data_IF_098346754486
#
_entry.id   IF_098346754486
#
_cell.length_a   1.000
_cell.length_b   1.000
_cell.length_c   1.000
_cell.angle_alpha   90.00
_cell.angle_beta   90.00
_cell.angle_gamma   90.00
#
_symmetry.space_group_name_H-M   'P 1'
#
loop_
_entity.id
_entity.type
_entity.pdbx_description
1 polymer ?
#
# COMPACT_ATOMS: atom_id res chain seq x y z
N UNK A 1 40.36 11.67 -57.06
CA UNK A 1 40.33 11.45 -55.57
C UNK A 1 39.80 10.15 -54.86
N UNK A 2 40.30 9.03 -54.48
CA UNK A 2 39.06 7.82 -55.01
C UNK A 2 38.58 7.38 -53.48
N UNK A 3 37.66 6.91 -53.24
CA UNK A 3 36.69 6.62 -52.28
C UNK A 3 37.29 5.87 -50.73
N UNK A 4 36.74 5.80 -49.44
CA UNK A 4 37.62 4.88 -48.69
C UNK A 4 36.77 3.80 -48.76
N UNK A 5 37.20 2.28 -48.61
CA UNK A 5 36.77 1.34 -48.71
C UNK A 5 35.45 1.21 -47.49
N UNK A 6 34.73 0.56 -46.92
CA UNK A 6 33.74 0.45 -46.28
C UNK A 6 34.61 -1.01 -44.90
N UNK A 7 33.88 -0.07 -43.81
CA UNK A 7 34.42 -1.31 -42.31
C UNK A 7 34.42 -2.59 -42.65
N UNK A 8 35.03 -3.93 -41.56
CA UNK A 8 34.67 -4.92 -42.01
C UNK A 8 33.68 -5.33 -41.11
N UNK A 9 33.09 -6.55 -40.61
CA UNK A 9 31.74 -6.86 -40.25
C UNK A 9 32.45 -7.38 -38.55
N UNK A 10 31.39 -6.76 -38.19
CA UNK A 10 31.36 -6.91 -36.30
C UNK A 10 31.31 -8.92 -36.49
N UNK A 11 32.16 -9.37 -34.76
CA UNK A 11 32.27 -10.40 -34.81
C UNK A 11 31.15 -10.76 -34.07
N UNK A 12 30.49 -12.19 -34.01
CA UNK A 12 28.81 -12.36 -33.71
C UNK A 12 29.67 -12.63 -32.07
N UNK A 13 28.15 -12.60 -30.93
CA UNK A 13 28.44 -12.59 -29.31
C UNK A 13 28.88 -13.52 -29.14
N UNK A 14 29.34 -14.31 -28.22
CA UNK A 14 29.78 -15.24 -27.39
C UNK A 14 28.43 -16.02 -27.00
N UNK A 15 28.69 -17.68 -26.51
CA UNK A 15 27.80 -18.17 -25.75
C UNK A 15 27.30 -18.15 -24.75
N UNK A 16 25.96 -17.82 -23.78
CA UNK A 16 26.03 -18.13 -22.50
C UNK A 16 26.11 -19.07 -21.81
N UNK A 17 26.96 -18.64 -20.33
CA UNK A 17 27.18 -19.67 -19.81
C UNK A 17 26.44 -20.80 -19.12
N UNK A 18 27.23 -22.31 -19.18
CA UNK A 18 26.52 -23.20 -18.85
C UNK A 18 25.86 -23.13 -17.35
N UNK A 19 24.64 -23.75 -17.42
CA UNK A 19 24.18 -23.73 -15.72
C UNK A 19 24.52 -25.00 -14.91
N UNK A 20 24.85 -24.20 -13.45
CA UNK A 20 25.79 -25.44 -12.71
C UNK A 20 24.95 -26.81 -12.55
N UNK A 21 25.27 -27.93 -12.77
CA UNK A 21 25.19 -28.88 -12.28
C UNK A 21 25.09 -29.70 -11.35
N UNK A 22 24.04 -30.11 -10.77
CA UNK A 22 23.61 -30.57 -9.15
C UNK A 22 24.41 -32.03 -9.38
N UNK A 23 25.54 -32.15 -8.66
CA UNK A 23 26.13 -33.29 -8.38
C UNK A 23 25.37 -33.58 -6.56
N UNK A 24 24.69 -34.85 -6.59
CA UNK A 24 24.68 -35.27 -5.57
C UNK A 24 25.51 -36.10 -4.79
N UNK A 25 25.36 -36.37 -3.60
CA UNK A 25 26.08 -37.18 -2.53
C UNK A 25 27.66 -36.14 -1.77
N UNK A 26 26.76 -36.53 -0.35
CA UNK A 26 26.86 -36.90 0.79
C UNK A 26 26.54 -36.58 1.68
N UNK A 27 25.80 -37.82 2.50
CA UNK A 27 25.43 -38.19 3.60
C UNK A 27 26.71 -37.85 5.27
N UNK A 28 26.63 -36.70 6.17
CA UNK A 28 26.39 -36.48 7.48
C UNK A 28 25.70 -36.48 8.77
N UNK A 29 25.88 -37.28 9.28
CA UNK A 29 24.91 -37.31 10.39
C UNK A 29 25.02 -36.07 11.35
N UNK A 30 24.06 -35.66 11.54
CA UNK A 30 23.61 -34.96 12.92
C UNK A 30 22.57 -35.49 13.93
N UNK A 31 22.77 -34.69 15.48
CA UNK A 31 22.75 -35.06 16.12
C UNK A 31 21.40 -34.98 16.58
N UNK A 32 20.59 -35.97 17.99
CA UNK A 32 18.81 -35.79 18.12
C UNK A 32 18.53 -34.93 19.13
N UNK A 33 18.66 -33.57 18.69
CA UNK A 33 17.77 -32.87 19.80
C UNK A 33 17.63 -31.37 19.18
N UNK A 34 16.17 -30.94 19.24
CA UNK A 34 15.86 -29.80 19.15
C UNK A 34 14.55 -29.96 18.42
N UNK A 35 12.94 -30.40 19.04
CA UNK A 35 11.59 -30.31 18.42
C UNK A 35 11.92 -28.41 18.08
N UNK A 36 11.27 -28.47 17.36
CA UNK A 36 11.40 -26.91 16.66
C UNK A 36 10.07 -26.81 17.67
N UNK A 37 9.53 -25.83 18.38
CA UNK A 37 8.25 -25.36 18.72
C UNK A 37 7.19 -25.64 17.67
N UNK A 38 6.89 -25.68 17.16
CA UNK A 38 5.58 -25.82 16.20
C UNK A 38 4.86 -25.11 16.93
N UNK A 39 4.03 -23.85 16.70
CA UNK A 39 3.21 -23.09 17.07
C UNK A 39 2.19 -23.18 16.99
N UNK A 40 1.24 -23.19 17.77
CA UNK A 40 -0.03 -24.06 18.03
C UNK A 40 -0.68 -22.98 17.38
N UNK A 41 -1.19 -23.27 15.85
CA UNK A 41 -2.24 -22.66 14.91
C UNK A 41 -3.54 -22.46 15.07
N UNK A 42 -4.09 -23.07 15.88
CA UNK A 42 -5.78 -23.39 16.38
C UNK A 42 -6.36 -21.86 16.91
N UNK A 43 -7.20 -21.54 16.18
CA UNK A 43 -8.11 -19.95 16.50
C UNK A 43 -8.87 -20.97 17.93
N UNK A 44 -8.90 -19.80 18.94
CA UNK A 44 -10.41 -20.37 19.95
C UNK A 44 -10.94 -19.11 19.95
N UNK A 45 -12.51 -19.45 20.76
CA UNK A 45 -13.14 -17.67 20.71
C UNK A 45 -13.71 -18.23 22.25
N UNK A 46 -14.64 -17.46 22.81
CA UNK A 46 -14.87 -16.98 24.26
C UNK A 46 -15.38 -15.83 24.19
N UNK A 47 -16.40 -15.41 25.62
CA UNK A 47 -17.09 -14.55 26.06
C UNK A 47 -16.06 -13.67 26.98
N UNK A 48 -16.81 -12.02 26.73
CA UNK A 48 -15.99 -11.26 27.46
C UNK A 48 -17.09 -11.77 28.63
N UNK A 49 -16.38 -11.25 30.11
CA UNK A 49 -17.04 -11.86 31.41
C UNK A 49 -17.58 -10.77 32.13
N UNK A 50 -17.72 -9.71 31.49
CA UNK A 50 -18.81 -8.35 31.51
C UNK A 50 -19.86 -8.64 31.54
N UNK A 51 -21.17 -8.68 32.49
CA UNK A 51 -22.33 -9.23 32.05
C UNK A 51 -22.80 -8.17 31.41
N UNK A 52 -22.54 -6.62 31.04
CA UNK A 52 -22.97 -6.07 30.46
C UNK A 52 -23.06 -5.97 28.72
N UNK A 53 -21.57 -6.60 28.29
CA UNK A 53 -20.84 -6.72 27.10
C UNK A 53 -21.52 -8.19 26.67
N UNK A 54 -20.82 -9.53 27.39
CA UNK A 54 -20.84 -10.94 26.59
C UNK A 54 -20.35 -10.78 25.13
N UNK A 55 -19.94 -9.95 24.77
CA UNK A 55 -19.39 -10.32 23.45
C UNK A 55 -17.96 -11.30 23.22
N UNK A 56 -18.79 -11.89 21.99
CA UNK A 56 -17.45 -12.66 21.29
C UNK A 56 -16.37 -12.79 20.83
N UNK A 57 -15.12 -13.15 21.43
CA UNK A 57 -14.40 -12.57 21.48
C UNK A 57 -13.21 -13.78 20.63
N UNK A 58 -12.05 -13.59 19.75
CA UNK A 58 -11.54 -14.96 18.96
C UNK A 58 -9.82 -14.52 19.25
N UNK A 59 -9.09 -15.66 19.41
CA UNK A 59 -7.76 -15.09 19.56
C UNK A 59 -6.80 -16.70 19.58
N UNK A 60 -5.81 -16.16 19.66
CA UNK A 60 -5.23 -17.91 19.18
C UNK A 60 -4.76 -18.96 20.34
N UNK A 61 -4.80 -20.11 20.34
CA UNK A 61 -4.52 -20.92 21.40
C UNK A 61 -3.49 -20.63 22.00
N UNK A 62 -1.89 -19.88 20.90
CA UNK A 62 -0.30 -19.91 21.73
C UNK A 62 -0.40 -18.55 21.89
N UNK A 63 0.45 -17.98 22.65
CA UNK A 63 0.92 -16.81 22.42
C UNK A 63 0.27 -15.41 23.11
N UNK A 64 -1.35 -15.56 23.30
CA UNK A 64 -2.12 -14.54 23.76
C UNK A 64 -2.26 -14.55 24.83
N UNK A 65 -1.76 -13.77 26.18
CA UNK A 65 -1.69 -14.03 27.39
C UNK A 65 -3.10 -13.09 28.24
N UNK A 66 -2.76 -11.95 27.18
CA UNK A 66 -3.98 -10.87 27.77
C UNK A 66 -4.63 -10.30 26.20
N UNK A 67 -6.01 -10.61 26.12
CA UNK A 67 -7.40 -10.57 25.03
C UNK A 67 -8.08 -9.00 25.55
N UNK A 68 -8.11 -8.26 24.43
CA UNK A 68 -8.69 -6.60 24.75
C UNK A 68 -10.09 -7.37 24.32
N UNK A 69 -11.75 -6.54 24.26
CA UNK A 69 -12.72 -7.14 24.16
C UNK A 69 -12.80 -5.96 23.24
N UNK A 70 -13.48 -6.42 22.23
CA UNK A 70 -13.49 -5.48 20.75
C UNK A 70 -14.81 -4.72 20.99
N UNK A 71 -15.57 -4.88 21.69
CA UNK A 71 -16.71 -4.01 22.53
C UNK A 71 -16.56 -3.32 23.24
N UNK A 72 -16.25 -3.38 24.28
CA UNK A 72 -16.18 -2.94 25.23
C UNK A 72 -14.75 -2.22 25.63
N UNK A 73 -13.59 -2.55 25.07
CA UNK A 73 -11.86 -2.10 25.71
C UNK A 73 -11.38 -3.03 26.76
N UNK A 74 -12.37 -3.67 27.22
CA UNK A 74 -11.74 -4.04 28.67
C UNK A 74 -10.76 -5.26 28.06
N UNK A 75 -9.82 -5.11 29.02
CA UNK A 75 -8.72 -6.70 28.72
C UNK A 75 -8.80 -7.92 29.73
N UNK A 76 -8.86 -8.69 29.06
CA UNK A 76 -9.20 -9.74 29.81
C UNK A 76 -7.96 -11.31 29.98
N UNK A 77 -7.65 -12.37 30.61
CA UNK A 77 -6.58 -12.90 30.54
C UNK A 77 -7.46 -14.01 29.73
N UNK A 78 -6.58 -15.34 29.08
CA UNK A 78 -7.73 -16.05 27.99
C UNK A 78 -8.50 -16.77 29.07
N UNK A 79 -8.26 -17.06 30.16
CA UNK A 79 -8.47 -17.63 31.46
C UNK A 79 -9.92 -17.82 31.78
N UNK A 80 -10.21 -16.44 31.88
CA UNK A 80 -11.28 -14.89 32.62
C UNK A 80 -12.02 -15.29 31.46
N UNK A 81 -12.15 -15.76 30.25
CA UNK A 81 -13.35 -15.65 28.74
C UNK A 81 -14.20 -17.13 29.49
N UNK A 82 -15.86 -16.42 29.15
CA UNK A 82 -16.95 -17.80 29.39
C UNK A 82 -16.71 -18.64 27.97
N UNK A 83 -17.15 -19.76 28.36
CA UNK A 83 -17.10 -21.14 27.44
C UNK A 83 -16.23 -20.61 26.31
N UNK A 84 -15.24 -20.80 26.57
CA UNK A 84 -13.52 -20.93 25.49
C UNK A 84 -13.61 -22.10 24.54
N UNK A 85 -13.92 -22.13 23.13
CA UNK A 85 -13.86 -23.41 22.53
C UNK A 85 -13.38 -23.09 21.12
N UNK A 86 -12.57 -24.34 20.97
CA UNK A 86 -11.69 -24.13 19.21
C UNK A 86 -12.39 -24.09 18.22
N UNK A 87 -12.16 -23.35 17.60
CA UNK A 87 -12.77 -22.56 16.18
C UNK A 87 -12.56 -23.59 14.91
N UNK A 88 -13.35 -24.55 14.18
CA UNK A 88 -12.78 -25.61 13.20
C UNK A 88 -13.50 -24.83 11.90
N UNK A 89 -14.40 -23.97 11.85
CA UNK A 89 -15.05 -23.38 10.72
C UNK A 89 -14.13 -22.26 9.77
N UNK A 90 -13.79 -22.77 8.51
CA UNK A 90 -12.86 -21.65 7.69
C UNK A 90 -13.45 -20.55 7.96
N UNK A 91 -14.56 -20.82 7.50
CA UNK A 91 -14.97 -18.96 7.25
C UNK A 91 -15.44 -18.33 8.35
N UNK A 92 -15.69 -18.69 9.35
CA UNK A 92 -15.51 -18.00 10.75
C UNK A 92 -14.43 -17.84 11.40
N UNK A 93 -12.98 -18.55 10.68
CA UNK A 93 -11.66 -18.10 11.20
C UNK A 93 -11.24 -17.07 10.37
N UNK A 94 -11.57 -17.04 8.85
CA UNK A 94 -11.13 -15.88 8.35
C UNK A 94 -11.83 -14.89 8.66
N UNK A 95 -13.40 -14.69 8.62
CA UNK A 95 -13.79 -13.48 9.14
C UNK A 95 -13.25 -12.78 10.28
N UNK A 96 -12.55 -14.04 11.22
CA UNK A 96 -11.96 -13.81 12.54
C UNK A 96 -10.73 -12.53 12.69
N UNK A 97 -10.25 -13.89 11.54
CA UNK A 97 -8.47 -12.90 11.47
C UNK A 97 -9.04 -11.88 10.84
N UNK A 98 -9.41 -11.68 10.05
CA UNK A 98 -9.99 -9.99 9.38
C UNK A 98 -10.43 -9.55 10.43
N UNK A 99 -11.39 -9.68 11.40
CA UNK A 99 -11.57 -9.05 12.88
C UNK A 99 -10.89 -8.42 13.34
N UNK A 100 -9.82 -9.30 13.69
CA UNK A 100 -8.42 -9.87 15.13
C UNK A 100 -7.69 -8.89 13.91
N UNK A 101 -7.48 -8.88 12.65
CA UNK A 101 -6.37 -7.78 11.31
C UNK A 101 -7.26 -6.81 12.17
N UNK A 102 -8.47 -6.33 12.11
CA UNK A 102 -9.32 -5.03 12.07
C UNK A 102 -8.96 -4.40 13.42
N UNK A 103 -9.20 -5.30 14.25
CA UNK A 103 -9.46 -4.46 15.74
C UNK A 103 -8.82 -5.04 16.57
N UNK A 104 -7.29 -5.86 16.27
CA UNK A 104 -6.38 -5.54 17.13
C UNK A 104 -5.83 -6.50 17.80
N UNK A 105 -4.82 -7.59 17.09
CA UNK A 105 -3.78 -8.15 18.14
C UNK A 105 -2.91 -7.74 18.60
N UNK A 106 -2.74 -6.80 20.15
CA UNK A 106 -1.46 -6.06 20.51
C UNK A 106 -0.74 -7.36 20.75
N UNK A 107 0.77 -7.76 19.73
CA UNK A 107 1.88 -8.21 20.69
C UNK A 107 3.18 -6.90 20.66
N UNK A 108 3.76 -7.03 20.95
CA UNK A 108 4.57 -6.26 21.23
C UNK A 108 5.31 -5.79 19.78
N UNK A 109 5.32 -4.80 19.31
CA UNK A 109 5.67 -4.39 18.19
C UNK A 109 7.12 -4.96 17.51
N UNK A 110 7.17 -5.37 16.63
CA UNK A 110 8.05 -6.17 15.73
C UNK A 110 8.56 -4.62 14.71
N UNK A 111 10.15 -4.56 15.04
CA UNK A 111 10.59 -3.19 14.06
C UNK A 111 10.65 -3.67 12.68
N UNK A 112 9.29 -3.33 12.32
CA UNK A 112 9.28 -3.40 10.52
C UNK A 112 7.93 -2.10 10.85
N UNK A 113 7.91 -1.37 9.68
CA UNK A 113 7.07 -0.18 10.03
C UNK A 113 5.94 -0.51 9.08
N UNK A 114 5.55 -1.28 8.54
CA UNK A 114 4.38 -2.38 7.70
C UNK A 114 3.86 -2.52 8.89
N UNK A 115 4.29 -3.10 10.35
CA UNK A 115 3.31 -3.71 11.27
C UNK A 115 2.96 -3.16 12.37
N UNK A 116 3.46 -1.73 12.44
CA UNK A 116 3.23 -0.85 13.30
C UNK A 116 1.55 -0.30 13.15
N UNK A 117 0.89 -0.65 14.08
CA UNK A 117 -0.59 -0.26 14.15
C UNK A 117 -0.59 0.96 14.82
N UNK A 118 -1.35 1.65 14.09
CA UNK A 118 -2.24 3.00 14.29
C UNK A 118 -3.76 3.05 13.96
N UNK A 119 -4.47 3.13 15.02
CA UNK A 119 -5.92 3.19 15.65
C UNK A 119 -6.57 1.40 14.62
N UNK A 120 -5.76 0.57 15.75
CA UNK A 120 -5.91 -0.74 14.96
C UNK A 120 -5.61 -1.16 13.92
N UNK A 121 -5.37 -0.33 12.77
CA UNK A 121 -4.69 -0.89 11.68
C UNK A 121 -3.16 -0.50 11.14
N UNK A 122 -2.17 -1.43 10.82
CA UNK A 122 -0.70 -1.01 10.18
C UNK A 122 -1.31 -0.95 8.53
N UNK A 123 0.24 -0.38 7.86
CA UNK A 123 -0.11 -0.57 6.48
C UNK A 123 -0.38 -1.77 5.99
N UNK A 124 -0.01 -2.76 6.22
CA UNK A 124 0.39 -3.81 5.76
C UNK A 124 -1.17 -4.68 5.76
N UNK A 125 -2.14 -4.37 7.20
CA UNK A 125 -3.48 -4.84 7.21
C UNK A 125 -4.38 -3.78 5.90
N UNK A 126 -3.71 -2.28 5.38
CA UNK A 126 -4.49 -1.42 4.70
C UNK A 126 -4.49 -2.51 3.03
N UNK A 127 -3.38 -2.64 2.77
CA UNK A 127 -2.51 -3.52 1.71
C UNK A 127 -3.86 -4.72 1.64
N UNK A 128 -4.11 -5.69 2.83
CA UNK A 128 -4.81 -6.95 2.72
C UNK A 128 -6.65 -6.23 2.51
N UNK A 129 -6.56 -5.17 2.74
CA UNK A 129 -8.33 -5.05 3.19
C UNK A 129 -8.76 -3.97 1.77
N UNK A 130 -7.83 -3.27 1.80
CA UNK A 130 -8.32 -2.42 0.25
C UNK A 130 -8.79 -3.24 -0.93
N UNK A 131 -8.90 -4.17 -1.44
CA UNK A 131 -9.54 -4.82 -2.66
C UNK A 131 -10.84 -5.27 -1.98
N UNK A 132 -10.92 -5.62 -0.77
CA UNK A 132 -12.01 -6.21 0.13
C UNK A 132 -12.92 -5.17 -0.17
N UNK A 133 -12.60 -3.58 0.20
CA UNK A 133 -13.51 -2.57 0.97
C UNK A 133 -13.84 -1.72 -0.74
N UNK A 134 -12.84 -1.99 -1.78
CA UNK A 134 -13.22 -1.64 -2.74
C UNK A 134 -14.63 -2.05 -3.49
N UNK A 135 -15.01 -2.91 -3.15
CA UNK A 135 -16.11 -4.26 -3.44
C UNK A 135 -17.34 -4.77 -2.27
N UNK A 136 -16.62 -4.36 -1.22
CA UNK A 136 -17.35 -4.88 -0.14
C UNK A 136 -18.30 -3.66 0.59
N UNK A 137 -19.71 -3.60 1.16
CA UNK A 137 -19.60 -2.69 2.44
C UNK A 137 -20.11 -3.32 3.67
N UNK A 138 -20.57 -2.59 4.86
CA UNK A 138 -21.53 -3.13 5.49
C UNK A 138 -22.70 -2.80 5.78
N UNK A 139 -23.58 -3.94 5.60
CA UNK A 139 -24.99 -4.01 5.57
C UNK A 139 -25.05 -3.34 6.91
N UNK A 140 -25.68 -1.95 7.73
CA UNK A 140 -26.35 -1.37 8.84
C UNK A 140 -27.27 -2.32 9.89
N UNK A 141 -28.32 -2.69 9.10
CA UNK A 141 -29.31 -3.39 9.11
C UNK A 141 -28.92 -4.73 9.94
N UNK A 142 -28.03 -5.79 9.45
CA UNK A 142 -27.60 -6.88 9.66
C UNK A 142 -26.20 -6.96 10.43
N UNK A 143 -25.48 -5.84 10.29
CA UNK A 143 -24.18 -6.08 10.85
C UNK A 143 -23.09 -7.16 10.00
N UNK A 144 -23.55 -7.58 8.73
CA UNK A 144 -22.81 -8.34 8.02
C UNK A 144 -21.85 -7.98 6.37
N UNK A 145 -21.23 -8.08 6.25
CA UNK A 145 -20.33 -7.80 4.66
C UNK A 145 -21.12 -8.13 3.89
N UNK A 146 -21.50 -7.24 3.05
CA UNK A 146 -22.42 -7.40 1.50
C UNK A 146 -21.59 -6.66 0.44
N UNK A 147 -22.53 -7.59 -0.81
CA UNK A 147 -21.50 -6.39 -2.16
C UNK A 147 -21.86 -5.66 -2.14
N UNK A 148 -20.88 -4.07 -2.58
CA UNK A 148 -21.84 -3.15 -3.07
C UNK A 148 -23.04 -2.71 -4.12
N UNK A 149 -22.99 -3.70 -4.73
CA UNK A 149 -23.73 -3.83 -5.84
C UNK A 149 -25.24 -4.44 -5.37
N UNK A 150 -24.83 -5.36 -4.59
CA UNK A 150 -26.25 -5.75 -3.78
C UNK A 150 -27.09 -5.30 -2.73
N UNK A 151 -25.83 -3.85 -2.47
CA UNK A 151 -26.48 -2.32 -1.81
C UNK A 151 -27.01 -1.57 -2.29
N UNK A 152 -26.96 -1.69 -3.87
CA UNK A 152 -27.33 -0.91 -4.87
C UNK A 152 -26.27 0.78 -4.50
N UNK A 153 -24.70 0.22 -4.23
CA UNK A 153 -23.73 1.06 -3.97
C UNK A 153 -23.23 0.97 -5.54
N UNK A 154 -23.78 0.29 -6.66
CA UNK A 154 -22.43 0.03 -7.51
C UNK A 154 -21.11 -0.93 -7.33
N UNK A 155 -20.88 -1.50 -8.34
CA UNK A 155 -20.07 -2.61 -8.46
C UNK A 155 -18.75 -2.59 -7.72
N UNK A 156 -18.31 -0.83 -7.76
CA UNK A 156 -17.10 -0.49 -6.71
C UNK A 156 -17.36 0.68 -5.93
N UNK A 157 -16.92 0.50 -4.37
CA UNK A 157 -16.68 1.78 -4.18
C UNK A 157 -16.26 3.26 -4.57
N UNK A 158 -17.52 3.73 -5.01
CA UNK A 158 -17.50 5.42 -5.46
C UNK A 158 -16.25 6.14 -4.40
N UNK A 159 -15.30 6.59 -4.85
CA UNK A 159 -14.23 7.47 -4.36
C UNK A 159 -14.17 8.97 -3.92
N UNK A 160 -15.66 9.18 -5.06
CA UNK A 160 -16.20 10.90 -4.88
C UNK A 160 -16.82 11.09 -3.51
N UNK A 161 -16.71 10.06 -2.83
CA UNK A 161 -17.62 9.97 -0.89
C UNK A 161 -16.56 10.49 -0.72
N UNK A 162 -15.53 10.24 -0.78
CA UNK A 162 -14.23 11.02 0.39
C UNK A 162 -13.55 12.08 -0.21
N UNK A 163 -14.49 13.29 -1.65
CA UNK A 163 -13.37 14.55 -2.04
C UNK A 163 -13.44 15.81 -0.96
N UNK A 164 -14.60 15.37 -0.15
CA UNK A 164 -14.97 16.50 0.69
C UNK A 164 -14.30 16.67 2.24
N UNK A 165 -13.09 15.43 2.47
CA UNK A 165 -12.70 15.40 3.33
C UNK A 165 -10.71 15.73 3.45
N UNK A 166 -10.64 15.96 4.52
CA UNK A 166 -9.13 16.24 4.94
C UNK A 166 -8.89 15.87 5.78
N UNK A 167 -7.56 15.10 6.24
CA UNK A 167 -7.39 14.60 7.36
C UNK A 167 -5.99 15.55 7.89
N UNK A 168 -6.64 15.25 9.33
CA UNK A 168 -5.59 16.44 10.30
C UNK A 168 -5.44 15.05 11.31
N UNK A 169 -4.08 15.23 11.01
CA UNK A 169 -2.63 14.48 11.79
C UNK A 169 -3.03 14.45 13.62
N UNK A 170 -3.28 14.23 14.42
CA UNK A 170 -3.47 14.13 15.63
C UNK A 170 -2.24 13.96 16.22
N UNK A 171 -1.68 15.70 17.01
CA UNK A 171 -0.23 15.69 17.48
C UNK A 171 0.18 14.52 18.33
N UNK A 172 -0.67 13.42 18.44
CA UNK A 172 0.24 12.20 19.32
C UNK A 172 0.65 10.96 18.10
N UNK A 173 0.45 11.25 16.75
CA UNK A 173 0.34 10.39 16.20
C UNK A 173 1.80 11.03 15.02
N UNK A 174 2.04 12.08 15.23
CA UNK A 174 2.82 13.08 14.65
C UNK A 174 4.50 11.76 14.21
N UNK A 175 4.68 11.78 15.64
CA UNK A 175 6.01 10.81 15.80
C UNK A 175 6.14 9.18 15.41
N UNK A 176 4.94 8.53 14.95
CA UNK A 176 4.57 7.05 14.84
C UNK A 176 5.35 7.45 13.81
N UNK A 177 6.59 5.93 13.87
CA UNK A 177 7.50 5.53 12.58
C UNK A 177 6.28 4.61 11.32
N UNK A 178 6.31 5.35 10.21
CA UNK A 178 5.64 4.02 9.30
C UNK A 178 3.92 4.98 9.20
N UNK A 179 3.97 5.91 9.98
CA UNK A 179 2.52 6.46 10.05
C UNK A 179 2.46 8.30 10.07
N UNK A 180 3.53 8.64 10.40
CA UNK A 180 3.29 9.84 11.16
C UNK A 180 4.53 10.51 9.99
N UNK A 181 5.15 12.07 10.77
CA UNK A 181 5.72 12.06 9.58
C UNK A 181 6.65 11.20 9.22
N UNK A 182 6.76 11.80 7.88
CA UNK A 182 8.21 10.94 6.59
C UNK A 182 9.62 11.28 7.43
N UNK A 183 10.20 10.39 7.33
CA UNK A 183 11.66 10.18 7.79
C UNK A 183 12.54 9.90 6.66
N UNK A 184 11.88 9.63 5.58
CA UNK A 184 12.85 9.39 4.34
C UNK A 184 13.69 11.16 4.11
N UNK A 185 14.03 10.76 2.29
CA UNK A 185 14.96 11.80 1.85
C UNK A 185 13.81 12.85 1.27
N UNK A 186 12.35 12.52 1.53
CA UNK A 186 11.27 13.29 1.11
C UNK A 186 11.52 14.80 2.34
N UNK A 187 11.78 14.85 3.51
CA UNK A 187 12.02 16.01 4.32
C UNK A 187 12.87 17.01 3.93
N UNK A 188 14.53 16.57 3.43
CA UNK A 188 15.41 16.95 2.60
C UNK A 188 14.53 18.08 1.30
N UNK A 189 14.07 17.24 0.32
CA UNK A 189 13.38 17.86 -0.81
C UNK A 189 12.49 18.81 -0.37
N UNK A 190 11.84 18.53 0.46
CA UNK A 190 10.33 19.58 1.08
C UNK A 190 11.09 20.72 2.14
N UNK A 191 12.25 20.64 2.50
CA UNK A 191 12.52 21.40 3.48
C UNK A 191 11.98 22.93 2.80
N UNK A 192 12.82 23.41 2.21
CA UNK A 192 12.86 25.09 2.08
C UNK A 192 11.36 24.90 1.59
N UNK A 193 10.56 24.29 0.89
CA UNK A 193 8.96 24.92 0.70
C UNK A 193 8.21 24.97 2.21
N UNK A 194 8.53 23.61 2.81
CA UNK A 194 7.96 23.48 4.15
C UNK A 194 7.91 24.74 5.00
N UNK A 195 9.17 25.94 5.13
CA UNK A 195 9.48 27.03 6.02
C UNK A 195 9.46 27.96 4.98
N UNK A 196 8.87 28.25 3.76
CA UNK A 196 8.26 29.29 3.19
C UNK A 196 6.74 28.85 3.90
N UNK A 197 5.96 27.87 3.28
CA UNK A 197 4.52 27.64 3.83
C UNK A 197 4.31 28.28 5.47
N UNK A 198 5.34 27.42 6.55
CA UNK A 198 5.74 28.66 7.46
C UNK A 198 5.27 29.37 7.63
N UNK A 199 7.11 30.14 7.24
CA UNK A 199 6.87 31.51 7.33
C UNK A 199 5.74 32.20 6.72
N UNK A 200 4.86 31.98 5.63
CA UNK A 200 3.51 32.61 5.39
C UNK A 200 2.62 32.05 6.20
N UNK A 201 2.66 31.35 6.88
CA UNK A 201 1.83 31.15 8.17
C UNK A 201 2.09 31.23 9.93
N UNK A 202 2.78 32.79 10.05
CA UNK A 202 3.03 33.28 10.98
C UNK A 202 3.70 32.16 11.69
N UNK A 203 4.84 31.88 11.04
CA UNK A 203 6.08 30.71 11.58
C UNK A 203 5.24 29.20 12.15
N UNK A 204 4.06 28.99 12.13
CA UNK A 204 3.19 27.77 12.95
C UNK A 204 3.51 26.73 11.42
N UNK A 205 4.03 26.00 12.23
CA UNK A 205 3.78 24.46 11.37
C UNK A 205 2.71 23.86 11.14
N UNK A 206 2.21 24.06 9.69
CA UNK A 206 0.66 23.83 9.50
C UNK A 206 0.69 22.51 8.04
N UNK A 207 1.46 22.51 7.86
CA UNK A 207 1.68 21.19 6.92
C UNK A 207 3.21 20.16 6.86
N UNK A 208 2.96 18.83 7.37
CA UNK A 208 3.94 18.06 7.45
C UNK A 208 3.73 17.23 6.34
N UNK A 209 5.10 16.30 5.76
CA UNK A 209 5.17 15.61 5.25
C UNK A 209 4.95 14.00 5.71
N UNK A 210 3.96 13.85 5.54
CA UNK A 210 3.74 11.90 6.03
C UNK A 210 3.73 10.63 5.54
N UNK A 211 4.49 9.59 6.71
CA UNK A 211 4.71 8.35 5.44
C UNK A 211 4.07 7.97 4.49
N UNK A 212 4.61 7.63 3.43
CA UNK A 212 3.35 6.56 2.34
C UNK A 212 4.27 5.55 2.18
N UNK A 213 3.80 4.05 1.99
CA UNK A 213 4.28 2.85 1.16
C UNK A 213 5.29 3.38 0.01
N UNK A 214 6.16 2.96 -0.14
CA UNK A 214 6.98 2.64 -1.63
C UNK A 214 6.89 1.78 -2.64
N UNK A 215 5.84 0.81 -2.30
CA UNK A 215 5.31 -0.27 -3.90
C UNK A 215 5.00 -0.25 -4.49
N UNK A 216 4.69 0.76 -5.45
CA UNK A 216 4.52 1.01 -6.61
C UNK A 216 2.97 1.79 -6.60
N UNK A 217 2.31 2.23 -5.28
CA UNK A 217 1.15 2.32 -5.45
C UNK A 217 1.05 3.67 -4.52
N UNK A 218 2.52 4.65 -4.51
CA UNK A 218 2.62 5.51 -3.74
C UNK A 218 1.66 6.89 -3.99
N UNK A 219 0.82 6.80 -4.90
CA UNK A 219 0.44 8.38 -5.47
C UNK A 219 -1.05 7.91 -4.72
N UNK A 220 -1.94 7.07 -4.84
CA UNK A 220 -3.29 6.75 -4.48
C UNK A 220 -2.78 6.39 -3.10
N UNK A 221 -1.63 5.86 -2.32
CA UNK A 221 -1.83 6.17 -0.81
C UNK A 221 -1.85 6.98 -0.46
N UNK A 222 -1.22 8.38 -0.89
CA UNK A 222 -0.78 9.46 -0.84
C UNK A 222 -1.89 10.06 -0.67
N UNK A 223 -2.84 9.94 -1.77
CA UNK A 223 -4.09 10.45 -2.01
C UNK A 223 -5.15 10.23 -0.69
N UNK A 224 -5.39 8.55 -0.54
CA UNK A 224 -6.09 7.77 0.70
C UNK A 224 -6.07 8.51 2.03
N UNK A 225 -4.25 8.85 2.27
CA UNK A 225 -3.33 9.13 3.50
C UNK A 225 -4.05 10.59 3.52
N UNK A 226 -4.10 11.57 2.59
CA UNK A 226 -4.51 13.36 2.97
C UNK A 226 -6.09 13.00 3.20
N UNK A 227 -7.07 12.01 2.65
CA UNK A 227 -8.43 12.14 2.79
C UNK A 227 -8.95 11.61 3.81
N UNK A 228 -8.11 10.30 4.46
CA UNK A 228 -8.70 9.86 5.72
C UNK A 228 -7.63 9.35 6.27
N UNK A 229 -6.58 9.19 6.30
CA UNK A 229 -5.54 9.55 7.08
C UNK A 229 -5.02 7.92 7.25
N UNK A 230 -5.32 7.37 6.41
CA UNK A 230 -4.97 5.19 6.24
C UNK A 230 -4.74 5.84 4.53
N UNK A 231 -3.78 4.33 4.10
CA UNK A 231 -3.79 3.77 2.62
C UNK A 231 -4.97 2.68 2.59
N UNK A 232 -6.05 2.67 2.66
CA UNK A 232 -7.56 1.72 3.25
C UNK A 232 -8.05 1.98 1.81
N UNK A 233 -8.11 2.86 0.72
CA UNK A 233 -9.17 3.43 -0.22
C UNK A 233 -7.47 3.03 -1.41
N UNK A 234 -6.45 2.95 -1.14
CA UNK A 234 -5.45 2.15 -3.00
C UNK A 234 -6.31 2.40 -3.97
N UNK A 235 -6.46 0.45 -3.86
CA UNK A 235 -7.11 0.12 -4.69
C UNK A 235 -8.52 0.11 -5.05
N UNK A 236 -9.01 1.11 -4.21
CA UNK A 236 -10.44 1.53 -4.70
C UNK A 236 -10.25 2.75 -5.79
N UNK A 237 -9.25 3.41 -5.45
CA UNK A 237 -8.60 4.69 -6.44
C UNK A 237 -7.96 4.40 -7.82
N UNK A 238 -7.47 3.19 -7.75
CA UNK A 238 -6.83 2.89 -9.08
C UNK A 238 -8.09 2.41 -9.80
N UNK A 239 -8.96 1.39 -9.07
CA UNK A 239 -10.05 1.31 -10.11
C UNK A 239 -11.17 2.46 -10.37
N UNK A 240 -11.02 3.55 -9.44
CA UNK A 240 -11.81 4.44 -10.25
C UNK A 240 -11.11 5.28 -11.07
N UNK A 241 -10.23 5.48 -11.18
CA UNK A 241 -8.82 6.18 -11.96
C UNK A 241 -9.22 5.35 -12.83
N UNK A 242 -8.84 4.23 -13.22
CA UNK A 242 -8.91 3.63 -14.83
C UNK A 242 -10.52 3.00 -15.35
N UNK A 243 -11.18 3.27 -14.87
CA UNK A 243 -12.90 3.99 -14.99
C UNK A 243 -13.16 4.85 -15.52
N UNK A 244 -12.79 5.87 -14.59
CA UNK A 244 -12.89 7.17 -15.40
C UNK A 244 -12.22 7.76 -16.36
N UNK A 245 -11.00 7.21 -17.13
CA UNK A 245 -10.14 7.33 -17.74
C UNK A 245 -11.25 7.08 -19.14
N UNK A 246 -11.78 5.60 -18.64
CA UNK A 246 -12.25 4.59 -19.80
C UNK A 246 -13.39 5.68 -20.04
N UNK A 247 -13.97 6.30 -18.91
CA UNK A 247 -15.62 6.99 -19.20
C UNK A 247 -15.36 8.36 -19.97
N UNK A 248 -13.97 8.91 -19.86
CA UNK A 248 -14.22 10.00 -19.97
C UNK A 248 -12.73 10.20 -21.11
N UNK A 249 -11.97 9.56 -21.84
CA UNK A 249 -10.85 9.36 -22.48
C UNK A 249 -10.69 10.38 -23.35
N UNK A 250 -12.24 10.94 -24.15
CA UNK A 250 -11.80 11.74 -25.33
C UNK A 250 -11.68 13.43 -24.84
N UNK A 251 -11.68 13.55 -23.58
CA UNK A 251 -12.17 14.84 -22.66
C UNK A 251 -10.15 14.87 -22.44
N UNK A 252 -9.97 13.81 -21.57
CA UNK A 252 -8.43 13.47 -21.34
C UNK A 252 -7.19 13.66 -22.35
N UNK A 253 -7.54 13.29 -23.49
CA UNK A 253 -6.95 13.11 -24.96
C UNK A 253 -7.28 14.46 -25.77
N UNK A 254 -7.97 15.60 -25.55
CA UNK A 254 -8.05 16.99 -26.07
C UNK A 254 -7.35 17.79 -24.78
N UNK A 255 -7.08 17.49 -23.45
CA UNK A 255 -6.70 18.04 -22.82
C UNK A 255 -5.12 17.77 -22.54
N UNK A 256 -4.62 16.83 -22.73
CA UNK A 256 -3.15 16.29 -22.78
C UNK A 256 -2.56 15.77 -24.52
N UNK A 257 -3.22 16.33 -25.31
CA UNK A 257 -2.74 15.96 -27.05
C UNK A 257 -1.45 16.78 -27.17
N UNK A 258 -1.15 17.98 -26.57
CA UNK A 258 0.36 18.45 -26.64
C UNK A 258 1.25 17.86 -25.96
N UNK A 259 1.26 17.05 -24.99
CA UNK A 259 1.87 15.75 -24.01
C UNK A 259 2.25 14.39 -24.13
N UNK A 260 0.84 13.83 -24.68
CA UNK A 260 0.40 12.45 -24.58
C UNK A 260 -0.29 12.58 -25.93
N UNK A 261 0.80 11.02 -26.71
CA UNK A 261 -0.01 10.41 -28.24
C UNK A 261 -1.09 9.42 -28.01
N UNK A 262 -2.12 9.79 -29.24
CA UNK A 262 -3.11 8.89 -28.74
C UNK A 262 -2.64 7.69 -28.54
N UNK A 263 -1.73 6.71 -29.28
CA UNK A 263 -1.42 5.49 -28.84
C UNK A 263 -1.24 5.07 -27.38
N UNK A 264 -0.27 6.04 -26.29
CA UNK A 264 0.21 6.11 -25.16
C UNK A 264 -1.32 6.31 -24.56
N UNK A 265 -2.33 6.00 -24.37
CA UNK A 265 -3.80 5.88 -23.89
C UNK A 265 -4.10 4.49 -23.59
N UNK A 266 -4.04 3.49 -24.37
CA UNK A 266 -4.17 2.08 -24.06
C UNK A 266 -3.18 1.80 -22.83
N UNK A 267 -1.94 2.13 -22.71
CA UNK A 267 -0.86 1.85 -21.72
C UNK A 267 -1.33 2.56 -20.29
N UNK A 268 -1.56 4.15 -20.24
CA UNK A 268 -1.64 4.75 -19.11
C UNK A 268 -3.16 4.24 -18.44
N UNK A 269 -3.91 3.98 -18.98
CA UNK A 269 -5.19 3.04 -18.75
C UNK A 269 -4.62 1.53 -17.96
N UNK A 270 -4.05 0.95 -18.42
CA UNK A 270 -3.64 -0.50 -17.97
C UNK A 270 -2.99 0.20 -16.92
N UNK A 271 -1.86 0.74 -17.22
CA UNK A 271 -1.36 1.12 -15.66
C UNK A 271 -1.85 1.45 -14.40
N UNK A 272 -3.29 2.03 -14.61
CA UNK A 272 -4.56 1.74 -13.16
C UNK A 272 -4.78 0.61 -12.55
N UNK A 273 -4.61 -0.20 -13.38
CA UNK A 273 -4.58 -1.61 -13.03
C UNK A 273 -3.95 -1.67 -11.47
N UNK A 274 -4.69 -1.92 -10.50
CA UNK A 274 -4.18 -2.27 -9.19
C UNK A 274 -3.25 -3.64 -9.58
N UNK A 275 -3.78 -4.40 -10.40
CA UNK A 275 -2.29 -5.47 -10.57
C UNK A 275 -1.56 -5.40 -11.16
N UNK A 276 -1.14 -4.31 -12.00
CA UNK A 276 -0.23 -3.58 -13.18
C UNK A 276 0.93 -4.45 -12.95
N UNK A 277 1.43 -5.05 -13.47
CA UNK A 277 3.30 -5.15 -13.19
C UNK A 277 3.99 -5.03 -14.42
N UNK A 278 4.67 -3.14 -14.33
CA UNK A 278 5.34 -3.50 -15.58
C UNK A 278 6.58 -4.09 -16.18
N UNK A 279 5.98 -4.47 -17.70
CA UNK A 279 7.32 -5.25 -18.05
C UNK A 279 8.67 -4.72 -17.35
N UNK A 280 9.67 -6.19 -17.80
CA UNK A 280 10.86 -6.14 -17.02
C UNK A 280 11.98 -4.80 -18.01
N UNK A 281 12.44 -3.88 -16.23
CA UNK A 281 12.83 -2.88 -16.81
C UNK A 281 12.52 -1.50 -17.60
N UNK A 282 10.80 -1.93 -17.61
CA UNK A 282 10.03 -0.46 -17.84
C UNK A 282 9.62 0.20 -16.70
N UNK A 283 10.25 -0.54 -15.52
CA UNK A 283 9.51 0.39 -14.51
C UNK A 283 9.95 1.83 -14.47
N UNK A 284 9.53 3.04 -14.21
CA UNK A 284 9.02 4.53 -14.94
C UNK A 284 10.94 4.90 -14.25
N UNK A 285 10.74 4.41 -12.89
CA UNK A 285 12.43 4.43 -12.70
C UNK A 285 13.74 4.31 -13.42
N UNK A 286 13.52 2.85 -13.64
CA UNK A 286 14.89 2.09 -14.77
C UNK A 286 14.45 2.71 -15.88
N UNK A 287 13.19 2.83 -16.55
CA UNK A 287 13.00 3.97 -17.77
C UNK A 287 13.73 5.37 -18.19
N UNK A 288 13.59 5.85 -16.70
CA UNK A 288 14.28 7.19 -16.76
C UNK A 288 15.57 7.11 -16.32
N UNK A 289 16.06 6.56 -15.70
CA UNK A 289 17.49 6.66 -15.80
C UNK A 289 18.25 5.98 -17.20
N UNK A 290 17.26 5.20 -17.73
CA UNK A 290 17.67 4.53 -19.77
C UNK A 290 17.68 6.15 -20.52
N UNK A 291 17.16 6.86 -20.15
CA UNK A 291 16.72 8.13 -21.31
C UNK A 291 17.24 9.29 -20.42
N UNK A 292 19.02 9.85 -20.14
CA UNK A 292 19.64 10.69 -20.32
C UNK A 292 18.96 12.00 -20.96
N UNK A 293 18.72 11.93 -22.65
CA UNK A 293 18.15 12.91 -23.47
C UNK A 293 16.94 13.53 -22.68
N UNK A 294 15.80 13.21 -22.12
CA UNK A 294 14.59 13.42 -21.19
C UNK A 294 14.86 14.47 -20.68
N UNK A 295 16.26 14.94 -20.38
CA UNK A 295 16.63 15.92 -19.26
C UNK A 295 17.79 16.83 -19.69
N UNK A 296 18.21 16.65 -21.05
CA UNK A 296 18.65 17.08 -21.70
C UNK A 296 18.08 18.78 -22.05
N UNK A 297 18.73 19.37 -22.66
CA UNK A 297 18.68 20.56 -23.82
C UNK A 297 17.66 20.25 -24.98
N UNK A 298 16.18 20.55 -24.90
CA UNK A 298 14.93 20.12 -26.10
C UNK A 298 14.21 19.08 -25.36
N UNK A 299 14.59 18.08 -24.37
CA UNK A 299 14.15 16.88 -23.70
C UNK A 299 12.50 17.22 -23.19
N UNK A 300 11.80 16.26 -22.76
CA UNK A 300 10.53 16.61 -21.89
C UNK A 300 10.80 17.66 -21.18
N UNK A 301 11.61 17.33 -19.92
CA UNK A 301 11.92 17.98 -18.76
C UNK A 301 12.63 19.12 -18.92
N UNK A 302 12.91 19.36 -19.90
CA UNK A 302 13.45 20.59 -20.33
C UNK A 302 12.70 21.87 -20.90
N UNK A 303 11.90 21.02 -21.44
CA UNK A 303 10.70 21.92 -22.28
C UNK A 303 9.95 22.27 -21.52
N UNK A 304 9.08 21.33 -20.47
CA UNK A 304 7.92 21.57 -19.23
C UNK A 304 8.70 22.85 -18.63
N UNK A 305 10.00 22.47 -18.08
CA UNK A 305 10.93 23.18 -17.00
C UNK A 305 10.69 24.66 -17.09
N UNK A 306 11.37 24.88 -19.06
CA UNK A 306 11.29 25.65 -19.97
C UNK A 306 10.17 26.85 -19.94
N UNK A 307 8.99 25.80 -20.14
CA UNK A 307 7.29 26.24 -20.36
C UNK A 307 6.59 26.88 -19.66
N UNK A 308 7.31 26.30 -18.28
CA UNK A 308 6.47 26.67 -17.13
C UNK A 308 7.04 27.64 -16.24
N UNK A 309 7.94 27.71 -16.32
CA UNK A 309 9.38 28.56 -15.31
C UNK A 309 9.89 29.93 -15.83
N UNK A 310 9.68 29.73 -17.14
CA UNK A 310 10.86 30.93 -18.55
C UNK A 310 12.31 30.26 -17.63
N UNK A 311 13.22 30.43 -19.26
CA UNK A 311 14.65 29.52 -18.43
C UNK A 311 14.89 30.15 -17.80
N UNK A 312 15.67 29.35 -16.94
CA UNK A 312 16.51 30.19 -15.57
C UNK A 312 17.63 29.73 -16.20
N UNK A 313 18.46 30.86 -16.70
CA UNK A 313 19.74 30.70 -16.90
C UNK A 313 20.53 30.76 -15.35
N UNK A 314 20.30 29.97 -15.04
CA UNK A 314 21.86 30.06 -13.89
C UNK A 314 23.24 30.54 -14.78
#
# INVERSE_FOLDING_TARGET
MSQPPPPPPLPPPPPPPEAPQTSSSLAAAAPPGGLSKRRDRRILSGSCPDPKCQARLFFPASGSVSIECTECGQRHEQQQLLGVEEVTDPDVVLHNLLRNALLGVTGAPKKNTELVKVMGLSNYHCKLLSPILARYGMDKQTGRAKLLRDMNQGELFDCALLGDRAFLIEPEHVNTVGYGKDRSGSLLYLHDTLEDIKRANKSQECLIPVHVDGDGHCLVHAVSRALVGRELFWHALRENLKQHFQQHLARYQALFHDFIDAAEWEDIINECDPLFVPPEGEDVWSYAKGLPHMFQQGGVFYNIMKKTMGIVKL
#
